data_IF_031512424568
#
_entry.id   IF_031512424568
#
_cell.length_a   1.000
_cell.length_b   1.000
_cell.length_c   1.000
_cell.angle_alpha   90.00
_cell.angle_beta   90.00
_cell.angle_gamma   90.00
#
_symmetry.space_group_name_H-M   'P 1'
#
loop_
_entity.id
_entity.type
_entity.pdbx_description
1 polymer ?
#
# COMPACT_ATOMS: atom_id res chain seq x y z
N UNK A 1 2.48 13.99 -8.20
CA UNK A 1 1.66 15.06 -9.20
C UNK A 1 1.54 15.16 -10.80
N UNK A 2 2.56 15.36 -11.29
CA UNK A 2 2.60 16.18 -12.69
C UNK A 2 1.80 14.98 -13.46
N UNK A 3 2.62 13.71 -13.12
CA UNK A 3 2.25 12.73 -14.50
C UNK A 3 0.84 12.33 -14.03
N UNK A 4 -0.15 12.17 -12.89
CA UNK A 4 -1.63 12.39 -12.76
C UNK A 4 -2.05 13.20 -13.74
N UNK A 5 -1.79 14.88 -13.70
CA UNK A 5 -2.45 15.60 -14.19
C UNK A 5 -2.33 15.60 -15.59
N UNK A 6 -1.18 14.87 -16.14
CA UNK A 6 -0.64 14.84 -17.22
C UNK A 6 -1.98 13.25 -18.44
N UNK A 7 -1.94 12.28 -17.71
CA UNK A 7 -2.74 11.54 -17.82
C UNK A 7 -4.00 11.51 -17.72
N UNK A 8 -4.91 12.23 -16.87
CA UNK A 8 -5.86 12.57 -16.66
C UNK A 8 -6.65 13.84 -17.43
N UNK A 9 -5.62 14.58 -18.53
CA UNK A 9 -6.48 16.00 -18.89
C UNK A 9 -7.59 15.71 -19.04
N UNK A 10 -7.52 15.20 -20.45
CA UNK A 10 -9.37 14.91 -20.42
C UNK A 10 -10.46 14.89 -19.84
N UNK A 11 -10.39 14.09 -18.52
CA UNK A 11 -11.21 14.09 -17.66
C UNK A 11 -11.31 14.99 -16.77
N UNK A 12 -10.25 16.03 -16.55
CA UNK A 12 -9.80 17.41 -15.86
C UNK A 12 -10.48 18.31 -16.76
N UNK A 13 -10.42 18.53 -17.86
CA UNK A 13 -11.31 19.28 -18.71
C UNK A 13 -12.57 19.28 -18.33
N UNK A 14 -12.98 18.18 -19.00
CA UNK A 14 -14.33 17.75 -18.85
C UNK A 14 -15.32 18.48 -17.24
N UNK A 15 -14.86 17.85 -16.31
CA UNK A 15 -15.01 18.05 -15.07
C UNK A 15 -14.99 19.46 -14.74
N UNK A 16 -13.94 20.17 -14.80
CA UNK A 16 -14.13 21.76 -14.93
C UNK A 16 -15.14 22.86 -15.82
N UNK A 17 -15.47 22.25 -16.60
CA UNK A 17 -16.64 22.31 -17.73
C UNK A 17 -17.81 22.11 -16.55
N UNK A 18 -18.54 20.68 -16.23
CA UNK A 18 -19.26 20.46 -15.46
C UNK A 18 -19.34 21.65 -14.52
N UNK A 19 -18.52 22.00 -13.36
CA UNK A 19 -18.24 23.01 -12.35
C UNK A 19 -18.44 24.52 -12.70
N UNK A 20 -18.32 24.70 -14.14
CA UNK A 20 -18.27 25.86 -14.70
C UNK A 20 -16.94 26.75 -14.74
N UNK A 21 -16.52 26.19 -13.87
CA UNK A 21 -15.18 27.04 -13.82
C UNK A 21 -14.30 27.14 -14.80
N UNK A 22 -14.33 26.25 -15.86
CA UNK A 22 -14.16 26.72 -17.55
C UNK A 22 -15.48 26.78 -18.31
N UNK A 23 -15.63 27.91 -19.81
CA UNK A 23 -16.44 27.87 -20.21
C UNK A 23 -16.24 27.15 -21.65
N UNK A 24 -14.96 26.90 -21.62
CA UNK A 24 -14.15 26.32 -23.09
C UNK A 24 -13.22 25.30 -22.92
N UNK A 25 -12.87 24.59 -23.85
CA UNK A 25 -11.89 23.59 -23.50
C UNK A 25 -10.57 24.79 -23.57
N UNK A 26 -10.40 25.45 -24.58
CA UNK A 26 -9.05 26.39 -24.33
C UNK A 26 -8.87 27.29 -22.70
N UNK A 27 -10.20 27.48 -22.15
CA UNK A 27 -9.94 28.16 -21.41
C UNK A 27 -9.37 27.37 -19.85
N UNK A 28 -10.38 26.08 -19.98
CA UNK A 28 -9.95 24.64 -19.08
C UNK A 28 -8.19 24.11 -19.19
N UNK A 29 -7.60 24.25 -20.65
CA UNK A 29 -6.42 24.46 -20.59
C UNK A 29 -5.64 25.06 -20.23
N UNK A 30 -6.10 26.62 -20.30
CA UNK A 30 -5.09 27.29 -19.77
C UNK A 30 -5.21 27.39 -18.27
N UNK A 31 -5.99 26.87 -17.78
CA UNK A 31 -6.25 27.25 -15.88
C UNK A 31 -5.43 25.55 -15.31
N UNK A 32 -5.28 24.36 -16.34
CA UNK A 32 -4.41 23.31 -16.30
C UNK A 32 -2.84 23.88 -16.45
N UNK A 33 -2.54 24.50 -17.20
CA UNK A 33 -1.28 25.10 -17.51
C UNK A 33 -0.74 26.00 -16.24
N UNK A 34 -1.68 27.05 -15.45
CA UNK A 34 -1.36 27.81 -14.71
C UNK A 34 -1.33 26.69 -13.31
N UNK A 35 -1.80 25.72 -13.09
CA UNK A 35 -2.04 24.78 -11.97
C UNK A 35 -2.53 25.22 -11.05
N UNK A 36 -3.31 25.98 -11.32
CA UNK A 36 -4.22 26.88 -10.12
C UNK A 36 -4.83 25.49 -9.35
N UNK A 37 -5.59 26.36 -7.85
CA UNK A 37 -5.90 25.37 -6.83
C UNK A 37 -7.32 24.67 -7.32
N UNK A 38 -7.72 25.09 -7.96
CA UNK A 38 -9.21 24.66 -8.31
C UNK A 38 -8.94 23.25 -9.01
N UNK A 39 -8.04 23.12 -10.28
CA UNK A 39 -7.31 22.00 -11.02
C UNK A 39 -6.97 20.99 -9.56
N UNK A 40 -6.20 20.77 -8.38
CA UNK A 40 -6.32 20.04 -7.96
C UNK A 40 -6.72 19.24 -7.25
N UNK A 41 -8.23 20.48 -6.85
CA UNK A 41 -9.09 19.33 -6.14
C UNK A 41 -10.13 18.56 -7.39
N UNK A 42 -10.22 19.26 -8.57
CA UNK A 42 -10.77 18.00 -9.47
C UNK A 42 -9.74 17.07 -9.47
N UNK A 43 -8.63 17.24 -9.60
CA UNK A 43 -7.77 15.85 -9.97
C UNK A 43 -7.79 15.26 -8.98
N UNK A 44 -7.88 15.25 -7.64
CA UNK A 44 -8.78 14.62 -6.64
C UNK A 44 -10.26 13.74 -6.32
N UNK A 45 -10.68 14.47 -6.87
CA UNK A 45 -12.29 13.63 -7.37
C UNK A 45 -11.88 12.99 -8.75
N UNK A 46 -11.45 13.12 -9.78
CA UNK A 46 -11.25 12.45 -10.60
C UNK A 46 -10.85 10.98 -10.44
N UNK A 47 -9.63 11.25 -9.72
CA UNK A 47 -8.59 9.84 -9.78
C UNK A 47 -9.45 9.00 -8.51
N UNK A 48 -9.89 9.44 -7.63
CA UNK A 48 -10.73 8.67 -6.57
C UNK A 48 -11.39 7.53 -6.80
N UNK A 49 -12.14 7.55 -7.78
CA UNK A 49 -13.04 6.09 -8.42
C UNK A 49 -12.18 5.40 -9.33
N UNK A 50 -11.30 5.95 -9.96
CA UNK A 50 -10.61 5.66 -10.90
C UNK A 50 -8.80 4.62 -10.68
N UNK A 51 -8.92 3.49 -11.50
CA UNK A 51 -7.89 2.64 -11.26
C UNK A 51 -6.86 2.88 -11.82
N UNK A 52 -5.66 2.57 -11.76
CA UNK A 52 -4.79 2.88 -12.57
C UNK A 52 -3.89 1.14 -12.76
N UNK A 53 -3.10 1.09 -13.80
CA UNK A 53 -2.24 -0.43 -14.33
C UNK A 53 -0.72 0.24 -14.06
N UNK A 54 -0.05 -0.66 -13.45
CA UNK A 54 1.22 -0.41 -13.38
C UNK A 54 1.74 -1.69 -14.39
N UNK A 55 2.65 -1.48 -14.50
CA UNK A 55 3.58 -2.82 -15.67
C UNK A 55 5.14 -2.49 -15.68
N UNK A 56 5.65 -3.54 -15.27
CA UNK A 56 7.45 -3.68 -15.03
C UNK A 56 7.25 -4.46 -16.03
N UNK A 57 8.57 -3.90 -16.88
CA UNK A 57 9.00 -4.89 -17.97
C UNK A 57 10.48 -5.68 -17.50
N UNK A 58 10.40 -7.15 -18.21
CA UNK A 58 9.63 -7.62 -18.83
C UNK A 58 8.86 -8.25 -18.53
N UNK A 59 7.40 -8.69 -19.02
CA UNK A 59 6.35 -8.69 -18.46
C UNK A 59 6.15 -10.54 -18.42
N UNK A 60 6.65 -10.86 -17.64
CA UNK A 60 6.86 -12.66 -17.20
C UNK A 60 5.67 -13.19 -17.53
N UNK A 61 4.83 -12.80 -16.65
CA UNK A 61 3.39 -13.74 -16.30
C UNK A 61 2.34 -12.42 -15.94
N UNK A 62 0.99 -13.15 -15.56
CA UNK A 62 -0.27 -12.00 -15.92
C UNK A 62 0.30 -10.90 -13.99
N UNK A 63 0.75 -11.50 -13.20
CA UNK A 63 1.03 -10.29 -12.38
C UNK A 63 1.74 -9.28 -12.42
N UNK A 64 2.56 -9.44 -13.47
CA UNK A 64 3.63 -8.09 -13.37
C UNK A 64 2.58 -7.23 -14.25
N UNK A 65 1.13 -6.97 -14.41
CA UNK A 65 0.39 -5.99 -14.45
C UNK A 65 -0.68 -6.22 -13.47
N UNK A 66 -1.14 -5.05 -12.96
CA UNK A 66 -1.95 -5.26 -11.52
C UNK A 66 -2.53 -3.44 -11.46
N UNK A 67 -3.35 -3.14 -11.05
CA UNK A 67 -4.60 -2.01 -11.02
C UNK A 67 -4.55 -2.10 -9.39
N UNK A 68 -4.43 -0.69 -9.07
CA UNK A 68 -4.43 0.45 -8.04
C UNK A 68 -5.37 1.36 -8.09
N UNK A 69 -5.73 1.62 -6.85
CA UNK A 69 -6.30 3.13 -6.80
C UNK A 69 -4.70 4.09 -6.64
N UNK A 70 -4.88 5.16 -7.39
CA UNK A 70 -3.34 5.92 -7.58
C UNK A 70 -3.94 6.98 -5.84
N UNK A 71 -2.38 7.30 -5.35
CA UNK A 71 -3.01 8.50 -4.11
C UNK A 71 -2.02 9.34 -4.91
N UNK A 72 -2.70 10.98 -4.80
CA UNK A 72 -1.63 11.52 -5.12
C UNK A 72 -0.30 11.68 -4.15
N UNK A 73 0.85 11.68 -4.49
CA UNK A 73 2.13 11.88 -3.93
C UNK A 73 2.81 13.28 -4.63
N UNK A 74 3.68 13.92 -3.70
CA UNK A 74 4.70 14.75 -3.34
C UNK A 74 5.79 14.02 -4.68
N UNK A 75 6.32 14.46 -5.44
CA UNK A 75 7.68 14.37 -6.28
C UNK A 75 7.02 13.47 -7.30
N UNK A 76 8.05 12.66 -7.90
CA UNK A 76 8.66 12.49 -9.14
C UNK A 76 8.17 10.77 -9.61
N UNK A 77 8.44 10.07 -8.13
CA UNK A 77 8.49 9.17 -8.32
C UNK A 77 7.54 8.25 -7.62
N UNK A 78 6.92 7.25 -8.52
CA UNK A 78 5.98 6.08 -8.33
C UNK A 78 6.22 5.29 -6.73
N UNK A 79 5.38 5.32 -5.98
CA UNK A 79 5.68 4.61 -4.83
C UNK A 79 4.71 3.13 -4.71
N UNK A 80 5.37 2.29 -4.56
CA UNK A 80 4.64 1.03 -4.82
C UNK A 80 4.65 0.10 -3.38
N UNK A 81 3.42 -0.56 -3.38
CA UNK A 81 3.24 -1.57 -1.97
C UNK A 81 4.37 -2.49 -1.86
N UNK A 82 5.25 -3.03 -0.46
CA UNK A 82 6.53 -3.76 -0.83
C UNK A 82 6.02 -4.81 -0.67
N UNK A 83 5.14 -5.48 -0.02
CA UNK A 83 4.59 -6.83 -0.71
C UNK A 83 3.93 -6.92 -2.24
N UNK A 84 4.07 -6.09 -2.83
CA UNK A 84 3.32 -6.69 -4.43
C UNK A 84 4.52 -6.36 -5.38
N UNK A 85 6.36 -6.15 -4.34
CA UNK A 85 7.22 -5.90 -5.17
C UNK A 85 7.74 -7.72 -6.14
N UNK A 86 8.04 -8.71 -5.04
CA UNK A 86 7.44 -10.03 -5.55
C UNK A 86 6.83 -10.57 -6.84
N UNK A 87 5.56 -9.67 -7.02
CA UNK A 87 5.04 -10.02 -8.01
C UNK A 87 5.51 -9.83 -9.43
N UNK A 88 6.19 -8.26 -8.93
CA UNK A 88 6.37 -7.52 -10.14
C UNK A 88 7.74 -7.84 -10.41
N UNK A 89 8.61 -8.67 -9.79
CA UNK A 89 9.90 -8.93 -9.93
C UNK A 89 10.56 -8.00 -9.51
N UNK A 90 10.56 -6.46 -8.40
CA UNK A 90 10.81 -5.73 -8.88
C UNK A 90 11.53 -5.16 -7.13
N UNK A 91 12.85 -4.54 -7.52
CA UNK A 91 13.29 -3.93 -6.36
C UNK A 91 13.54 -1.73 -6.38
N UNK A 92 14.06 -1.28 -5.67
CA UNK A 92 14.04 0.01 -5.46
C UNK A 92 15.80 0.11 -6.01
N UNK A 93 16.36 -0.02 -6.48
CA UNK A 93 17.79 0.27 -7.17
C UNK A 93 17.94 1.26 -8.50
N UNK A 94 16.70 1.60 -9.18
CA UNK A 94 16.50 1.79 -10.44
C UNK A 94 15.48 1.55 -11.25
N UNK A 95 14.93 0.53 -10.65
CA UNK A 95 13.67 -0.06 -11.20
C UNK A 95 12.39 1.26 -12.03
N UNK A 96 12.00 0.98 -12.81
CA UNK A 96 11.34 2.12 -13.99
C UNK A 96 9.85 1.11 -14.30
N UNK A 97 8.58 1.83 -13.57
CA UNK A 97 7.53 1.44 -14.13
C UNK A 97 6.13 2.03 -15.04
N UNK A 98 5.91 1.58 -15.82
CA UNK A 98 4.70 1.98 -16.82
C UNK A 98 3.46 2.11 -16.03
N UNK A 99 2.49 3.57 -16.16
CA UNK A 99 1.01 3.72 -15.76
C UNK A 99 0.59 3.98 -16.78
N UNK A 100 -0.67 2.73 -17.11
CA UNK A 100 -1.85 2.73 -18.03
C UNK A 100 -2.86 3.39 -16.81
N UNK A 101 -3.70 4.29 -18.10
CA UNK A 101 -5.42 4.48 -17.51
C UNK A 101 -6.35 4.01 -18.15
N UNK A 102 -6.82 3.30 -17.51
CA UNK A 102 -8.13 2.72 -18.48
C UNK A 102 -9.27 3.44 -18.97
N UNK A 103 -9.85 3.87 -19.92
CA UNK A 103 -10.59 4.96 -20.49
C UNK A 103 -12.07 4.56 -20.37
N UNK A 104 -12.98 3.45 -20.89
CA UNK A 104 -14.12 2.97 -21.05
C UNK A 104 -14.18 2.35 -19.76
N UNK A 105 -15.28 2.61 -19.84
CA UNK A 105 -16.46 1.89 -17.85
C UNK A 105 -16.48 0.61 -17.77
N UNK A 106 -16.24 -0.55 -18.75
CA UNK A 106 -15.97 -1.78 -19.06
C UNK A 106 -14.11 -2.10 -18.12
N UNK A 107 -13.66 -1.08 -18.62
CA UNK A 107 -12.14 -1.39 -18.56
C UNK A 107 -11.67 -0.99 -17.50
N UNK A 108 -12.50 0.21 -16.92
CA UNK A 108 -12.52 0.31 -15.62
C UNK A 108 -13.02 -0.93 -14.57
N UNK A 109 -13.98 -1.34 -14.41
CA UNK A 109 -14.65 -2.02 -13.89
C UNK A 109 -13.90 -3.73 -14.14
N UNK A 110 -13.72 -4.04 -15.13
CA UNK A 110 -12.45 -5.12 -15.49
C UNK A 110 -11.04 -4.90 -14.58
N UNK A 111 -10.77 -3.56 -14.32
CA UNK A 111 -9.79 -3.52 -13.86
C UNK A 111 -9.67 -3.58 -12.35
N UNK A 112 -10.99 -2.88 -11.62
CA UNK A 112 -11.42 -2.94 -10.16
C UNK A 112 -11.51 -4.64 -10.07
N UNK A 113 -12.26 -5.27 -10.62
CA UNK A 113 -12.89 -6.60 -10.22
C UNK A 113 -12.11 -7.77 -10.31
N UNK A 114 -11.02 -7.64 -11.31
CA UNK A 114 -10.39 -8.64 -11.55
C UNK A 114 -8.47 -8.63 -11.50
N UNK A 115 -8.23 -7.12 -11.92
CA UNK A 115 -6.88 -7.04 -11.84
C UNK A 115 -6.73 -6.05 -10.40
N UNK A 116 -7.28 -5.92 -9.30
CA UNK A 116 -6.69 -5.37 -8.10
C UNK A 116 -5.68 -6.12 -7.90
N UNK A 117 -4.73 -5.75 -7.55
CA UNK A 117 -3.58 -6.23 -6.43
C UNK A 117 -4.44 -6.75 -5.58
N UNK A 118 -5.25 -6.68 -4.92
CA UNK A 118 -5.85 -7.11 -3.65
C UNK A 118 -6.51 -8.31 -3.81
N UNK A 119 -7.00 -8.31 -5.38
CA UNK A 119 -7.31 -9.70 -5.83
C UNK A 119 -6.37 -11.00 -6.29
N UNK A 120 -5.05 -10.34 -6.14
CA UNK A 120 -4.23 -11.16 -6.63
C UNK A 120 -2.99 -11.65 -5.53
N UNK A 121 -3.48 -12.36 -4.79
CA UNK A 121 -2.85 -12.23 -3.30
C UNK A 121 -1.81 -13.87 -3.71
N UNK A 122 -2.49 -15.04 -4.12
CA UNK A 122 -1.88 -16.25 -4.98
C UNK A 122 -1.27 -16.65 -6.05
N UNK A 123 -0.22 -17.38 -6.26
CA UNK A 123 0.88 -17.43 -7.24
C UNK A 123 -0.63 -18.43 -8.34
N UNK A 124 -0.75 -18.02 -9.61
CA UNK A 124 -1.76 -19.06 -10.64
C UNK A 124 -0.86 -20.26 -11.05
N UNK A 125 0.15 -20.18 -10.84
CA UNK A 125 0.96 -21.28 -11.23
C UNK A 125 1.41 -22.41 -10.11
N UNK A 126 1.21 -22.33 -8.71
CA UNK A 126 1.11 -23.39 -7.49
C UNK A 126 0.39 -22.84 -5.99
N UNK A 127 -0.33 -21.81 -6.40
CA UNK A 127 -1.60 -21.41 -5.42
C UNK A 127 -0.55 -21.11 -4.35
N UNK A 128 0.37 -21.08 -4.22
CA UNK A 128 1.39 -19.95 -2.96
C UNK A 128 1.01 -18.63 -2.95
N UNK A 129 1.09 -18.23 -1.44
CA UNK A 129 0.83 -16.67 -1.58
C UNK A 129 1.98 -15.98 -2.03
N UNK A 130 2.03 -14.78 -2.63
CA UNK A 130 2.53 -14.34 -3.61
C UNK A 130 3.09 -12.45 -2.41
N UNK A 131 2.10 -12.61 -1.51
CA UNK A 131 2.15 -11.44 -0.55
C UNK A 131 2.61 -11.48 0.79
N UNK A 132 3.71 -12.24 0.78
CA UNK A 132 4.68 -12.43 1.80
C UNK A 132 5.60 -11.51 2.25
N UNK A 133 5.81 -11.25 3.16
CA UNK A 133 6.67 -10.56 4.11
C UNK A 133 8.34 -11.32 3.35
N UNK A 134 9.18 -9.92 3.24
CA UNK A 134 9.93 -10.49 3.07
C UNK A 134 11.81 -9.50 3.45
N UNK A 135 12.59 -9.98 3.68
CA UNK A 135 13.66 -9.41 4.43
C UNK A 135 13.70 -8.91 5.66
N UNK A 136 13.26 -7.24 5.79
CA UNK A 136 13.41 -6.52 7.16
C UNK A 136 11.70 -7.15 7.72
N UNK A 137 10.74 -7.11 7.11
CA UNK A 137 9.79 -7.75 7.83
C UNK A 137 9.96 -8.74 8.37
N UNK A 138 10.32 -9.71 7.76
CA UNK A 138 10.66 -10.70 8.48
C UNK A 138 11.88 -10.95 9.63
N UNK A 139 12.74 -9.84 9.31
CA UNK A 139 13.51 -10.08 10.39
C UNK A 139 13.13 -9.28 11.48
N UNK A 140 12.32 -8.41 12.02
CA UNK A 140 11.37 -7.46 12.47
C UNK A 140 10.56 -8.17 13.41
N UNK A 141 9.90 -9.39 12.82
CA UNK A 141 8.95 -10.46 13.31
C UNK A 141 9.79 -11.45 14.14
N UNK A 142 10.90 -11.51 13.21
CA UNK A 142 11.89 -13.23 13.94
C UNK A 142 12.22 -12.11 15.58
N UNK A 143 13.06 -11.38 15.20
CA UNK A 143 13.45 -10.55 16.48
C UNK A 143 12.51 -10.71 17.62
N UNK A 144 11.20 -9.61 17.51
CA UNK A 144 10.25 -9.73 18.62
C UNK A 144 9.80 -11.01 18.81
N UNK A 145 9.76 -12.06 17.89
CA UNK A 145 9.10 -13.76 18.59
C UNK A 145 10.29 -14.51 19.13
N UNK A 146 11.56 -14.00 19.19
CA UNK A 146 12.37 -14.61 19.87
C UNK A 146 12.78 -14.69 21.47
N UNK A 147 12.96 -15.51 22.10
CA UNK A 147 13.36 -15.70 23.42
C UNK A 147 14.66 -15.71 23.82
N UNK A 148 14.88 -14.71 25.02
CA UNK A 148 16.37 -14.61 25.42
C UNK A 148 16.41 -14.43 27.04
N UNK A 149 17.09 -15.68 27.53
CA UNK A 149 17.35 -16.07 29.03
C UNK A 149 18.22 -14.55 29.42
N UNK A 150 17.68 -14.51 30.65
CA UNK A 150 18.33 -13.46 31.35
C UNK A 150 17.58 -11.97 31.33
N UNK A 151 16.92 -11.37 30.28
CA UNK A 151 15.87 -10.41 29.74
C UNK A 151 15.08 -9.95 30.87
N UNK A 152 15.34 -8.67 30.69
CA UNK A 152 14.42 -8.10 32.00
C UNK A 152 12.77 -7.95 31.86
N UNK A 153 11.69 -8.86 33.12
CA UNK A 153 10.68 -9.11 33.24
C UNK A 153 10.84 -10.68 32.91
N UNK A 154 11.57 -11.37 32.70
CA UNK A 154 11.60 -12.81 32.47
C UNK A 154 10.71 -13.24 34.20
N UNK A 155 9.98 -14.27 34.02
CA UNK A 155 9.17 -15.25 34.88
C UNK A 155 7.65 -14.43 35.32
N UNK A 156 7.68 -12.77 34.55
CA UNK A 156 6.61 -12.18 35.11
C UNK A 156 4.94 -13.11 34.43
N UNK A 157 4.07 -12.34 35.33
CA UNK A 157 3.02 -13.01 35.11
C UNK A 157 2.08 -12.04 34.82
N UNK A 158 0.92 -12.01 33.44
CA UNK A 158 0.24 -11.02 33.46
C UNK A 158 -1.08 -11.66 32.96
N UNK A 159 -2.05 -10.27 33.38
CA UNK A 159 -3.84 -11.05 33.42
C UNK A 159 -4.41 -10.49 31.89
N UNK A 160 -3.73 -9.79 31.39
CA UNK A 160 -3.76 -9.90 29.93
C UNK A 160 -2.65 -9.44 29.01
N UNK A 161 -3.03 -9.05 27.72
CA UNK A 161 -1.88 -8.77 26.79
C UNK A 161 -1.89 -7.01 26.93
N UNK A 162 -3.01 -6.55 27.24
CA UNK A 162 -2.78 -4.93 27.55
C UNK A 162 -1.91 -4.63 28.63
N UNK A 163 -2.11 -5.57 29.84
CA UNK A 163 -0.97 -5.44 30.73
C UNK A 163 0.64 -5.77 30.48
N UNK A 164 0.61 -6.36 29.45
CA UNK A 164 2.23 -6.62 29.16
C UNK A 164 2.63 -5.51 28.16
N UNK A 165 1.39 -4.62 27.27
CA UNK A 165 2.18 -3.73 26.56
C UNK A 165 2.19 -2.47 27.39
N UNK A 166 1.44 -2.59 29.06
CA UNK A 166 1.59 -1.25 29.80
C UNK A 166 2.95 -1.26 30.16
N UNK A 167 3.52 -2.53 30.43
CA UNK A 167 4.85 -3.04 31.11
C UNK A 167 6.05 -3.10 30.33
N UNK A 168 5.46 -3.36 28.73
CA UNK A 168 6.78 -2.61 27.98
C UNK A 168 6.56 -1.64 27.49
N UNK A 169 5.23 -0.42 27.30
CA UNK A 169 5.91 0.92 27.51
C UNK A 169 6.42 1.77 28.72
N UNK A 170 6.21 1.00 29.86
CA UNK A 170 6.76 1.28 30.88
C UNK A 170 8.26 1.19 31.07
N UNK A 171 9.27 0.22 30.36
CA UNK A 171 10.17 0.15 30.15
C UNK A 171 10.57 -1.08 31.20
N UNK A 172 9.82 -1.70 32.03
CA UNK A 172 9.53 -2.93 33.09
C UNK A 172 9.90 -4.14 32.34
N UNK A 173 9.70 -4.75 30.95
CA UNK A 173 9.99 -5.88 30.77
C UNK A 173 10.47 -5.07 29.36
N UNK A 174 10.77 -6.65 28.65
CA UNK A 174 12.31 -6.32 27.77
C UNK A 174 10.88 -7.67 26.28
N UNK A 175 11.31 -7.53 25.15
CA UNK A 175 10.76 -7.88 24.23
C UNK A 175 10.88 -9.11 23.92
N UNK A 176 11.96 -9.92 24.56
CA UNK A 176 12.73 -11.14 24.38
C UNK A 176 12.43 -11.74 25.74
N UNK A 177 11.49 -11.25 26.62
CA UNK A 177 11.59 -11.93 27.63
C UNK A 177 10.64 -12.80 28.11
N UNK A 178 11.03 -14.38 28.64
CA UNK A 178 10.03 -15.19 28.61
C UNK A 178 8.70 -14.50 30.06
N UNK A 179 7.35 -15.00 29.81
CA UNK A 179 6.48 -14.44 30.22
C UNK A 179 5.05 -15.39 30.66
N UNK A 180 4.28 -15.54 31.55
CA UNK A 180 2.90 -16.10 31.13
C UNK A 180 2.00 -14.83 31.21
N UNK A 181 1.04 -15.01 30.36
CA UNK A 181 0.00 -14.20 30.27
C UNK A 181 -1.02 -15.10 29.82
N UNK A 182 -2.64 -14.42 30.61
CA UNK A 182 -3.91 -14.97 30.11
C UNK A 182 -4.20 -14.97 29.12
N UNK A 183 -4.39 -15.63 28.22
CA UNK A 183 -5.40 -15.33 26.69
C UNK A 183 -6.37 -15.94 26.38
N UNK A 184 -7.48 -15.60 26.09
CA UNK A 184 -8.91 -16.28 26.02
C UNK A 184 -9.19 -17.17 27.12
N UNK A 185 -9.25 -16.77 28.24
CA UNK A 185 -8.80 -17.60 29.83
C UNK A 185 -7.99 -18.78 30.38
N UNK A 186 -6.89 -18.79 29.63
CA UNK A 186 -5.70 -20.01 29.62
C UNK A 186 -4.45 -19.10 29.43
N UNK A 187 -3.76 -19.98 30.98
CA UNK A 187 -2.68 -19.29 31.27
C UNK A 187 -1.53 -19.80 30.42
N UNK A 188 -0.58 -18.98 29.09
CA UNK A 188 0.23 -19.72 28.31
C UNK A 188 1.39 -18.94 28.40
N UNK A 189 2.52 -20.00 28.32
CA UNK A 189 4.22 -19.50 28.39
C UNK A 189 4.26 -18.50 26.75
N UNK A 190 4.72 -17.65 27.08
CA UNK A 190 5.20 -17.03 25.48
C UNK A 190 5.85 -16.30 25.98
N UNK A 191 6.51 -14.79 25.20
CA UNK A 191 7.55 -13.89 25.01
C UNK A 191 6.68 -12.58 25.49
N UNK A 192 7.29 -11.17 25.43
CA UNK A 192 6.61 -10.07 25.45
C UNK A 192 5.91 -9.69 24.09
N UNK A 193 7.04 -9.81 23.13
CA UNK A 193 6.87 -9.58 21.41
C UNK A 193 6.09 -10.51 20.88
N UNK A 194 5.89 -11.96 21.53
CA UNK A 194 4.69 -12.45 20.67
C UNK A 194 3.08 -11.97 21.24
#
# INVERSE_FOLDING_TARGET
KKMALELFKPFIFHKLEERGAATTIKSAKRLVEKERPEVWDVLDEVIREHPVMLNRAPTLHRLGIQAFDPILVEGKAIRLHPLVCAAFNADFDGDQMAVHVPLSVEAQIEARVLMMAANNVLSPANGRPLSIPSQDMVLGCYWLTKDRDGARGEGKIFSSTDEVRIAYDSQEVEEQARIKVRIDGDMIDTTVGR
#
